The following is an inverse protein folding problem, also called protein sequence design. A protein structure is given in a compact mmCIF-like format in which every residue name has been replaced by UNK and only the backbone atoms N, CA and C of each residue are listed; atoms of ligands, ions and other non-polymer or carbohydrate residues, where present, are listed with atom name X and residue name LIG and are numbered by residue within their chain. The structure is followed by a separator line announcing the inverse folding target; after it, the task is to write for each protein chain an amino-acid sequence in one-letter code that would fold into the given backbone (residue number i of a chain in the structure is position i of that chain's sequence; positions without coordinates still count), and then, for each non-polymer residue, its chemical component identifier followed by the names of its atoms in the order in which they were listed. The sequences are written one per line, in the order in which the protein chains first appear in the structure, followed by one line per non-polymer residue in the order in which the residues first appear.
data_IF_256216993465
#
_entry.id   IF_256216993465
#
_cell.length_a   1.000
_cell.length_b   1.000
_cell.length_c   1.000
_cell.angle_alpha   90.00
_cell.angle_beta   90.00
_cell.angle_gamma   90.00
#
_symmetry.space_group_name_H-M   'P 1'
#
loop_
_entity.id
_entity.type
_entity.pdbx_description
1 polymer ?
#
# COMPACT_ATOMS: atom_id res chain seq x y z
N UNK A 1 -7.07 21.96 -15.60
CA UNK A 1 -8.28 21.17 -14.10
C UNK A 1 -7.37 21.41 -12.76
N UNK A 2 -7.88 21.94 -11.76
CA UNK A 2 -7.83 21.66 -10.35
C UNK A 2 -7.80 20.18 -10.33
N UNK A 3 -6.86 19.26 -9.31
CA UNK A 3 -6.77 18.41 -8.68
C UNK A 3 -7.52 17.60 -8.43
N UNK A 4 -9.05 18.39 -7.93
CA UNK A 4 -9.91 17.80 -7.17
C UNK A 4 -10.93 16.75 -7.57
N UNK A 5 -10.96 16.81 -8.65
CA UNK A 5 -12.10 15.80 -9.40
C UNK A 5 -11.24 14.58 -10.07
N UNK A 6 -10.03 14.60 -10.14
CA UNK A 6 -9.05 13.70 -11.15
C UNK A 6 -9.70 12.24 -10.75
N UNK A 7 -9.95 11.84 -9.63
CA UNK A 7 -10.81 10.57 -9.06
C UNK A 7 -12.40 10.29 -8.75
N UNK A 8 -13.08 11.50 -9.61
CA UNK A 8 -13.85 11.57 -9.40
C UNK A 8 -14.91 10.40 -9.78
N UNK A 9 -16.15 9.60 -8.66
CA UNK A 9 -16.35 8.59 -9.57
C UNK A 9 -15.64 7.72 -9.34
N UNK A 10 -14.59 7.55 -8.97
CA UNK A 10 -13.65 5.86 -8.94
C UNK A 10 -13.94 5.76 -7.18
N UNK A 11 -13.53 4.41 -7.28
CA UNK A 11 -13.37 3.66 -5.88
C UNK A 11 -12.62 2.92 -5.53
N UNK A 12 -11.85 3.19 -4.30
CA UNK A 12 -10.11 2.85 -3.81
C UNK A 12 -10.39 2.04 -2.83
N UNK A 13 -10.03 0.98 -2.41
CA UNK A 13 -10.08 0.09 -1.12
C UNK A 13 -8.28 -0.39 -1.13
N UNK A 14 -8.19 0.94 0.31
CA UNK A 14 -6.71 0.42 1.10
C UNK A 14 -6.54 0.17 2.29
N UNK A 15 -5.49 -1.08 2.31
CA UNK A 15 -5.40 -2.10 3.51
C UNK A 15 -4.70 -0.90 4.30
N UNK A 16 -4.78 -1.12 5.50
CA UNK A 16 -3.71 -0.24 6.49
C UNK A 16 -3.90 0.97 6.46
N UNK A 17 -5.40 1.36 6.31
CA UNK A 17 -5.57 3.43 5.48
C UNK A 17 -5.77 3.76 7.17
N UNK A 18 -6.15 3.12 8.34
CA UNK A 18 -6.16 3.83 9.24
C UNK A 18 -4.99 4.71 10.00
N UNK A 19 -3.46 4.39 9.49
CA UNK A 19 -2.66 5.62 10.01
C UNK A 19 -1.79 4.99 9.25
N UNK A 20 -0.24 6.12 9.19
CA UNK A 20 0.77 6.42 8.39
C UNK A 20 0.43 6.69 6.82
N UNK A 21 1.21 5.56 6.21
CA UNK A 21 1.15 5.83 4.46
C UNK A 21 -0.25 5.55 4.54
N UNK A 22 -0.60 4.84 4.68
CA UNK A 22 -2.27 4.08 4.28
C UNK A 22 -3.10 4.78 4.63
N UNK A 23 -2.78 5.65 5.53
CA UNK A 23 -4.16 7.41 5.79
C UNK A 23 -3.51 8.28 5.04
N UNK A 24 -2.60 8.32 4.61
CA UNK A 24 -1.78 9.13 3.99
C UNK A 24 -2.11 9.25 2.65
N UNK A 25 -2.23 7.81 2.10
CA UNK A 25 -2.79 7.62 0.36
C UNK A 25 -4.43 7.85 0.58
N UNK A 26 -5.27 7.45 1.50
CA UNK A 26 -6.64 7.17 1.73
C UNK A 26 -7.07 9.19 1.50
N UNK A 27 -5.75 9.74 1.97
CA UNK A 27 -6.13 11.21 2.22
C UNK A 27 -6.51 11.82 0.50
N UNK A 28 -4.93 11.48 0.16
CA UNK A 28 -4.61 11.70 -1.73
C UNK A 28 -5.85 11.13 -2.50
N UNK A 29 -6.12 10.07 -2.18
CA UNK A 29 -7.42 9.49 -3.20
C UNK A 29 -8.54 10.33 -2.98
N UNK A 30 -9.19 10.06 -1.50
CA UNK A 30 -10.24 10.93 -1.39
C UNK A 30 -10.36 12.62 -1.75
N UNK A 31 -9.40 13.08 -1.59
CA UNK A 31 -8.70 14.81 -2.15
C UNK A 31 -9.30 15.09 -3.38
N UNK A 32 -8.60 13.46 -4.11
CA UNK A 32 -8.26 13.88 -5.55
C UNK A 32 -10.29 13.24 -6.18
N UNK A 33 -11.34 13.31 -4.98
CA UNK A 33 -12.73 12.33 -5.31
C UNK A 33 -12.91 11.41 -5.24
N UNK A 34 -11.87 10.27 -5.23
CA UNK A 34 -12.49 9.42 -4.98
C UNK A 34 -13.12 8.65 -3.57
N UNK A 35 -14.02 7.41 -3.66
CA UNK A 35 -14.83 6.49 -2.72
C UNK A 35 -13.51 6.20 -2.61
N UNK A 36 -12.98 5.63 -0.93
CA UNK A 36 -11.82 5.34 -0.03
C UNK A 36 -12.89 4.10 1.25
N UNK A 37 -12.73 2.96 0.57
CA UNK A 37 -13.12 1.94 1.86
C UNK A 37 -11.64 2.01 2.67
N UNK A 38 -11.38 2.08 3.52
CA UNK A 38 -10.28 1.79 4.04
C UNK A 38 -10.12 0.71 5.03
N UNK A 39 -9.21 -0.10 5.15
CA UNK A 39 -9.82 -1.47 6.05
C UNK A 39 -8.24 -2.16 7.06
N UNK A 40 -8.48 -1.98 8.09
CA UNK A 40 -7.32 -2.24 9.27
C UNK A 40 -8.13 -2.94 10.19
N UNK A 41 -7.63 -3.55 11.43
CA UNK A 41 -7.54 -4.63 12.68
C UNK A 41 -8.65 -3.15 13.48
N UNK A 42 -8.46 -2.31 13.59
CA UNK A 42 -9.11 -1.32 14.95
C UNK A 42 -9.81 -0.62 14.36
N UNK A 43 -11.23 -0.77 15.13
CA UNK A 43 -12.57 -0.15 14.13
C UNK A 43 -12.02 1.27 14.80
N UNK A 44 -11.85 1.90 15.89
CA UNK A 44 -12.18 3.05 16.72
C UNK A 44 -10.96 3.97 15.90
N UNK A 45 -9.64 3.17 15.32
CA UNK A 45 -8.69 3.51 14.79
C UNK A 45 -9.04 4.36 13.29
N UNK A 46 -9.72 3.88 12.65
CA UNK A 46 -10.93 3.70 11.20
C UNK A 46 -11.51 4.75 11.46
N UNK A 47 -12.48 4.57 12.46
CA UNK A 47 -13.68 5.74 12.21
C UNK A 47 -12.63 6.98 12.71
N UNK A 48 -11.82 7.20 13.43
CA UNK A 48 -11.19 8.39 13.66
C UNK A 48 -10.66 9.31 12.44
N UNK A 49 -10.04 7.77 11.97
CA UNK A 49 -9.37 8.34 10.92
C UNK A 49 -10.78 8.50 9.50
N UNK A 50 -11.92 8.29 9.60
CA UNK A 50 -13.18 8.33 8.95
C UNK A 50 -13.59 9.87 8.85
N UNK A 51 -13.77 10.42 10.45
CA UNK A 51 -14.46 11.68 10.93
C UNK A 51 -13.01 12.61 10.31
N UNK A 52 -12.13 12.19 10.77
CA UNK A 52 -11.00 13.27 10.15
C UNK A 52 -10.85 13.71 8.83
N UNK A 53 -11.08 12.57 8.23
CA UNK A 53 -10.87 12.82 6.76
C UNK A 53 -12.25 13.53 6.21
N UNK A 54 -13.23 13.71 6.68
CA UNK A 54 -14.86 13.81 6.59
C UNK A 54 -15.02 15.36 5.77
N UNK A 55 -13.79 16.22 5.64
CA UNK A 55 -14.41 17.19 4.70
C UNK A 55 -13.62 17.28 3.37
N UNK A 56 -13.27 15.98 2.87
CA UNK A 56 -12.76 16.04 1.84
C UNK A 56 -13.88 15.69 0.80
N UNK A 57 -13.79 16.08 -0.75
CA UNK A 57 -14.77 15.65 -1.34
C UNK A 57 -14.95 13.89 -1.44
N UNK A 58 -14.32 13.25 -1.58
CA UNK A 58 -13.99 12.26 -1.08
C UNK A 58 -14.79 11.57 -0.05
N UNK A 59 -15.93 10.21 -0.43
CA UNK A 59 -16.39 9.62 0.87
C UNK A 59 -15.17 8.66 1.44
N UNK A 60 -15.22 8.27 2.75
CA UNK A 60 -14.54 7.44 3.65
C UNK A 60 -15.29 6.68 4.16
N UNK A 61 -14.96 5.30 3.95
CA UNK A 61 -15.36 3.86 4.85
C UNK A 61 -14.67 3.24 5.37
N UNK A 62 -14.95 3.42 6.71
CA UNK A 62 -14.20 2.50 7.89
C UNK A 62 -14.49 1.28 7.11
N UNK A 63 -13.68 0.15 7.37
CA UNK A 63 -14.04 -1.21 7.32
C UNK A 63 -13.10 -2.04 7.99
N UNK A 64 -13.39 -2.50 9.53
CA UNK A 64 -12.26 -3.40 10.17
C UNK A 64 -11.99 -4.73 9.61
N UNK A 65 -10.75 -5.14 9.56
CA UNK A 65 -10.38 -6.27 8.77
C UNK A 65 -9.37 -6.71 9.62
N UNK A 66 -9.13 -7.95 9.36
CA UNK A 66 -7.39 -8.24 9.60
C UNK A 66 -6.89 -9.08 7.95
N UNK A 67 -5.98 -8.59 7.39
CA UNK A 67 -5.50 -9.04 6.33
C UNK A 67 -5.32 -10.30 6.36
N UNK A 68 -4.83 -10.50 7.27
CA UNK A 68 -4.19 -12.31 7.22
C UNK A 68 -5.50 -13.40 7.57
N UNK A 69 -6.99 -12.85 7.56
CA UNK A 69 -8.37 -13.59 7.75
C UNK A 69 -9.01 -13.63 6.36
N UNK A 70 -9.11 -14.66 5.87
CA UNK A 70 -9.58 -14.97 4.01
C UNK A 70 -10.92 -14.43 4.45
N UNK A 71 -11.75 -14.92 5.60
CA UNK A 71 -13.10 -14.64 5.79
C UNK A 71 -13.51 -12.47 5.41
N UNK A 72 -12.18 -12.31 6.65
CA UNK A 72 -12.29 -10.51 6.22
C UNK A 72 -12.24 -9.99 4.93
N UNK A 73 -11.33 -10.38 4.59
CA UNK A 73 -10.57 -10.07 3.16
C UNK A 73 -11.98 -10.22 1.77
N UNK A 74 -12.64 -11.37 2.08
CA UNK A 74 -13.68 -11.23 1.38
C UNK A 74 -15.11 -10.30 2.09
N UNK A 75 -15.05 -10.30 3.21
CA UNK A 75 -16.34 -9.19 3.36
C UNK A 75 -15.95 -7.93 3.34
N UNK A 76 -14.71 -7.48 3.40
CA UNK A 76 -14.49 -6.44 2.72
C UNK A 76 -14.59 -5.75 1.72
N UNK A 77 -14.34 -6.65 0.55
CA UNK A 77 -14.81 -6.70 -0.57
C UNK A 77 -16.28 -6.63 -0.95
N UNK A 78 -16.88 -7.41 -0.61
CA UNK A 78 -18.40 -7.19 -0.82
C UNK A 78 -18.57 -5.97 0.27
N UNK A 79 -18.42 -5.55 1.22
CA UNK A 79 -19.05 -4.14 1.57
C UNK A 79 -18.31 -3.28 0.85
N UNK A 80 -17.63 -3.21 0.56
CA UNK A 80 -17.06 -1.98 -0.47
C UNK A 80 -17.44 -1.82 -1.71
N UNK A 81 -18.07 -3.09 -2.34
CA UNK A 81 -18.42 -3.08 -3.45
C UNK A 81 -19.99 -2.67 -3.41
N UNK A 82 -20.73 -2.98 -1.81
CA UNK A 82 -22.13 -2.84 -1.54
C UNK A 82 -22.61 -1.66 -1.52
N UNK A 83 -21.35 -0.80 -0.99
CA UNK A 83 -21.71 0.58 0.12
C UNK A 83 -21.23 2.13 -1.02
N UNK A 84 -19.89 1.80 -2.02
CA UNK A 84 -19.35 2.41 -2.62
C UNK A 84 -19.36 2.29 -4.20
N UNK A 85 -19.58 1.17 -4.57
CA UNK A 85 -19.29 0.48 -5.96
C UNK A 85 -17.95 -0.52 -5.90
N UNK A 86 -18.32 -0.47 -7.39
CA UNK A 86 -17.02 -1.65 -8.07
C UNK A 86 -15.83 -1.14 -7.58
N UNK A 87 -14.61 -1.80 -7.21
CA UNK A 87 -13.26 -1.28 -7.00
C UNK A 87 -12.85 -0.91 -8.02
N UNK A 88 -12.08 0.51 -8.57
CA UNK A 88 -11.02 0.60 -9.36
C UNK A 88 -9.82 0.70 -9.02
N UNK A 89 -8.88 0.57 -7.83
CA UNK A 89 -8.39 1.28 -7.00
C UNK A 89 -8.18 0.27 -5.84
N UNK A 90 -7.17 -0.50 -6.20
CA UNK A 90 -6.93 -1.09 -5.11
C UNK A 90 -5.03 -1.22 -4.25
N UNK A 91 -5.20 -0.90 -3.12
CA UNK A 91 -3.49 -0.09 -2.91
C UNK A 91 -3.48 -1.40 -1.39
N UNK A 92 -2.58 -2.44 -1.62
CA UNK A 92 -2.08 -3.30 -1.00
C UNK A 92 -0.98 -2.82 -0.07
N UNK A 93 -1.11 -2.41 1.25
CA UNK A 93 -0.41 -0.88 1.86
C UNK A 93 -0.58 -1.79 3.31
N UNK A 94 -1.40 -2.71 3.80
CA UNK A 94 -0.81 -3.75 5.29
C UNK A 94 0.60 -4.32 5.24
N UNK A 95 1.33 -4.14 6.02
CA UNK A 95 2.44 -4.99 6.25
C UNK A 95 2.58 -5.31 7.54
N UNK A 96 3.61 -6.10 8.02
CA UNK A 96 4.27 -6.08 9.34
C UNK A 96 5.56 -6.45 8.80
N UNK A 97 6.35 -6.24 10.20
CA UNK A 97 7.91 -6.59 10.65
C UNK A 97 7.51 -7.34 11.55
N UNK A 98 7.98 -8.05 11.98
CA UNK A 98 8.20 -9.09 13.29
C UNK A 98 9.79 -9.62 13.58
N UNK A 99 10.58 -9.83 12.60
CA UNK A 99 12.07 -10.20 12.59
C UNK A 99 12.73 -8.87 12.27
N UNK A 100 13.75 -8.74 13.18
CA UNK A 100 14.98 -7.66 13.42
C UNK A 100 15.74 -8.08 14.34
N UNK A 101 16.93 -8.66 13.84
CA UNK A 101 18.36 -9.60 14.08
C UNK A 101 18.61 -9.99 13.06
N UNK A 102 19.48 -11.39 13.93
CA UNK A 102 20.87 -11.89 12.53
C UNK A 102 19.71 -12.66 12.12
N UNK A 103 20.15 -12.83 11.05
CA UNK A 103 19.32 -13.97 9.74
C UNK A 103 19.28 -15.62 10.30
N UNK A 104 20.18 -15.85 11.28
CA UNK A 104 20.23 -16.89 11.77
C UNK A 104 19.15 -17.44 12.56
N UNK A 105 18.99 -16.28 13.52
CA UNK A 105 17.42 -16.74 14.41
C UNK A 105 16.38 -16.22 13.95
N UNK A 106 15.84 -15.86 12.80
CA UNK A 106 15.01 -15.59 12.31
C UNK A 106 14.16 -17.56 12.32
N UNK A 107 12.72 -17.46 12.58
CA UNK A 107 12.20 -18.62 12.81
C UNK A 107 10.97 -18.69 11.84
N UNK A 108 10.72 -20.02 11.36
CA UNK A 108 9.39 -20.65 10.53
C UNK A 108 7.89 -19.59 11.24
N UNK A 109 7.55 -19.67 12.45
CA UNK A 109 7.03 -18.73 13.01
C UNK A 109 6.82 -17.42 12.78
N UNK A 110 7.98 -16.71 12.71
CA UNK A 110 7.68 -15.48 12.25
C UNK A 110 7.77 -15.59 10.37
N UNK A 111 8.19 -16.41 9.83
CA UNK A 111 8.28 -16.67 8.26
C UNK A 111 6.95 -16.23 7.57
N UNK A 112 6.28 -17.63 8.57
CA UNK A 112 4.57 -17.91 8.37
C UNK A 112 3.82 -16.62 8.55
N UNK A 113 3.92 -15.74 9.71
CA UNK A 113 3.47 -14.47 9.53
C UNK A 113 3.39 -13.41 8.68
N UNK A 114 4.82 -13.02 8.14
CA UNK A 114 5.38 -12.16 7.23
C UNK A 114 4.84 -12.69 5.72
N UNK A 115 5.10 -13.98 5.62
CA UNK A 115 4.19 -14.72 4.63
C UNK A 115 2.47 -14.46 4.47
N UNK A 116 1.99 -14.33 5.37
CA UNK A 116 0.86 -14.64 5.76
C UNK A 116 0.10 -12.84 5.54
N UNK A 117 0.72 -12.16 6.44
CA UNK A 117 0.64 -10.70 6.16
C UNK A 117 1.25 -9.82 4.56
N UNK A 118 2.06 -10.00 4.52
CA UNK A 118 2.97 -8.95 3.73
C UNK A 118 2.43 -9.63 2.10
N UNK A 119 2.40 -11.13 1.82
CA UNK A 119 2.31 -11.44 0.85
C UNK A 119 1.00 -11.88 0.49
N UNK A 120 0.52 -13.20 1.30
CA UNK A 120 -0.77 -13.82 0.68
C UNK A 120 -2.18 -12.70 0.77
N UNK A 121 -1.78 -11.51 1.92
CA UNK A 121 -3.06 -11.13 1.68
C UNK A 121 -3.40 -9.91 0.36
N UNK A 122 -1.86 -9.52 -0.13
CA UNK A 122 -2.08 -8.74 -1.66
C UNK A 122 -3.00 -10.10 -2.51
N UNK A 123 -1.69 -11.35 -2.59
CA UNK A 123 -2.81 -12.33 -3.50
C UNK A 123 -4.08 -12.40 -3.22
N UNK A 124 -4.34 -12.68 -2.39
CA UNK A 124 -6.34 -12.84 -1.90
C UNK A 124 -6.78 -11.39 -2.31
N UNK A 125 -6.14 -10.73 -2.56
CA UNK A 125 -6.99 -9.01 -2.58
C UNK A 125 -7.33 -9.30 -4.59
N UNK A 126 -6.25 -9.47 -4.92
CA UNK A 126 -6.30 -9.26 -6.18
C UNK A 126 -7.51 -10.48 -6.87
N UNK A 127 -7.01 -11.29 -6.34
CA UNK A 127 -8.06 -12.60 -6.82
C UNK A 127 -9.17 -12.28 -6.45
N UNK A 128 -10.15 -11.63 -5.53
CA UNK A 128 -11.20 -10.61 -5.20
C UNK A 128 -11.60 -10.15 -5.90
N UNK A 129 -10.44 -9.08 -6.32
CA UNK A 129 -11.12 -7.46 -6.97
C UNK A 129 -11.14 -7.68 -8.49
N UNK A 130 -9.95 -8.29 -8.92
CA UNK A 130 -9.59 -8.27 -10.01
C UNK A 130 -11.00 -8.89 -11.20
N UNK A 131 -11.69 -10.01 -10.89
CA UNK A 131 -12.92 -10.45 -11.53
C UNK A 131 -13.87 -9.13 -11.71
N UNK A 132 -13.91 -8.26 -10.86
CA UNK A 132 -15.02 -7.24 -10.81
C UNK A 132 -14.80 -6.45 -11.95
N UNK A 133 -13.42 -6.25 -11.80
CA UNK A 133 -12.45 -4.92 -12.80
C UNK A 133 -12.85 -5.59 -13.81
N UNK A 134 -12.52 -7.00 -14.39
CA UNK A 134 -12.65 -7.20 -16.02
C UNK A 134 -13.62 -7.19 -16.08
N UNK A 135 -15.24 -7.51 -15.45
CA UNK A 135 -16.41 -7.79 -15.88
C UNK A 135 -17.05 -6.31 -16.45
N UNK A 136 -16.57 -5.23 -15.27
CA UNK A 136 -16.70 -3.75 -15.70
C UNK A 136 -16.27 -2.96 -17.47
N UNK A 137 -15.00 -3.71 -17.33
CA UNK A 137 -14.32 -3.54 -18.43
C UNK A 137 -13.63 -2.09 -18.67
N UNK A 138 -13.45 -1.15 -17.59
CA UNK A 138 -13.25 0.15 -17.46
C UNK A 138 -11.73 0.31 -16.78
N UNK A 139 -10.74 -0.71 -16.80
CA UNK A 139 -9.43 -1.20 -16.49
C UNK A 139 -9.51 -0.98 -14.78
N UNK A 140 -8.56 -0.74 -14.05
CA UNK A 140 -8.36 -0.48 -12.79
C UNK A 140 -6.50 -0.74 -12.61
N UNK A 141 -6.34 0.06 -11.44
CA UNK A 141 -5.14 0.18 -11.03
C UNK A 141 -5.10 -0.52 -9.70
N UNK A 142 -3.66 -1.23 -9.63
CA UNK A 142 -3.11 -1.99 -8.28
C UNK A 142 -2.34 -1.35 -7.88
N UNK A 143 -2.14 -0.44 -6.82
CA UNK A 143 -0.76 -0.46 -5.77
C UNK A 143 -0.29 -1.14 -5.23
N UNK A 144 0.95 -2.12 -5.18
CA UNK A 144 1.34 -2.75 -4.05
C UNK A 144 2.60 -1.93 -3.15
N UNK A 145 2.27 -1.97 -2.27
CA UNK A 145 3.58 -1.00 -1.01
C UNK A 145 4.54 -2.17 -0.85
N UNK A 146 5.39 -2.19 -1.70
CA UNK A 146 7.08 -2.69 -1.32
C UNK A 146 7.79 -1.81 -0.08
N UNK A 147 9.12 -1.51 -0.54
CA UNK A 147 10.08 -0.94 0.67
C UNK A 147 11.77 -1.10 -0.85
N UNK A 148 12.20 -0.19 -0.24
CA UNK A 148 13.88 -0.52 -0.70
C UNK A 148 14.94 -1.53 -0.32
N UNK A 149 14.18 -2.06 0.98
CA UNK A 149 14.17 -3.22 1.17
C UNK A 149 13.84 -4.45 0.60
N UNK A 150 13.15 -4.20 -0.48
CA UNK A 150 12.71 -5.33 -1.29
C UNK A 150 13.80 -5.53 -3.00
N UNK A 151 14.46 -4.46 -2.95
CA UNK A 151 15.26 -3.72 -3.77
C UNK A 151 16.68 -3.80 -3.36
N UNK A 152 17.36 -3.35 -2.37
CA UNK A 152 18.52 -3.78 -1.68
C UNK A 152 18.05 -4.74 -0.25
N UNK A 153 19.05 -5.44 0.26
CA UNK A 153 18.77 -6.24 1.37
C UNK A 153 18.91 -5.10 3.17
N UNK A 154 18.33 -5.16 3.47
CA UNK A 154 18.46 -4.81 4.71
C UNK A 154 19.31 -5.50 6.13
N UNK A 155 20.18 -5.24 6.31
CA UNK A 155 20.63 -5.58 7.47
C UNK A 155 19.48 -6.47 9.17
N UNK A 156 19.92 -7.43 9.16
CA UNK A 156 18.37 -7.62 10.39
C UNK A 156 17.20 -8.13 10.02
N UNK A 157 16.65 -8.00 8.60
CA UNK A 157 15.15 -7.88 8.22
C UNK A 157 15.32 -8.48 6.92
N UNK A 158 16.22 -9.84 7.39
CA UNK A 158 15.83 -10.95 5.82
C UNK A 158 14.48 -11.25 5.99
N UNK A 159 13.63 -11.30 6.39
CA UNK A 159 12.20 -11.65 6.02
C UNK A 159 11.22 -10.66 5.64
N UNK A 160 11.44 -9.44 6.01
CA UNK A 160 10.78 -8.72 5.63
C UNK A 160 11.64 -8.00 4.39
N UNK A 161 12.92 -7.77 4.01
CA UNK A 161 13.19 -7.89 2.47
C UNK A 161 12.84 -8.71 1.21
N UNK A 162 13.03 -10.57 1.86
CA UNK A 162 12.11 -11.14 1.10
C UNK A 162 11.12 -10.96 0.94
N UNK A 163 10.26 -10.88 1.43
CA UNK A 163 8.50 -11.02 1.39
C UNK A 163 8.31 -9.33 0.61
N UNK A 164 9.23 -8.59 0.84
CA UNK A 164 8.96 -7.19 -0.21
C UNK A 164 9.84 -7.49 -1.45
N UNK A 165 10.88 -8.12 -1.86
CA UNK A 165 11.23 -8.50 -2.74
C UNK A 165 10.19 -9.59 -3.88
N UNK A 166 9.54 -10.30 -3.27
CA UNK A 166 8.15 -11.33 -3.36
C UNK A 166 7.13 -10.70 -3.92
N UNK A 167 6.95 -9.79 -3.69
CA UNK A 167 5.45 -8.73 -4.42
C UNK A 167 6.15 -7.67 -5.02
N UNK A 168 7.17 -7.38 -4.93
CA UNK A 168 7.80 -6.53 -6.26
C UNK A 168 7.39 -7.65 -7.65
N UNK A 169 8.29 -8.73 -7.71
CA UNK A 169 8.13 -9.89 -8.62
C UNK A 169 6.24 -10.13 -8.61
N UNK A 170 5.58 -10.60 -7.82
CA UNK A 170 4.53 -10.44 -8.08
C UNK A 170 3.27 -9.44 -8.37
N UNK A 171 4.25 -8.20 -8.28
CA UNK A 171 3.19 -6.87 -9.12
C UNK A 171 3.82 -6.77 -10.98
N UNK A 172 4.72 -7.61 -11.00
CA UNK A 172 5.87 -7.38 -12.65
C UNK A 172 4.67 -8.27 -13.14
N UNK A 173 4.63 -9.93 -12.58
CA UNK A 173 3.65 -10.67 -12.44
C UNK A 173 2.34 -10.91 -13.49
N UNK A 174 1.57 -9.67 -12.21
CA UNK A 174 0.16 -9.53 -12.54
C UNK A 174 0.34 -8.41 -13.36
N UNK A 175 1.23 -7.23 -13.71
CA UNK A 175 1.35 -6.49 -14.86
C UNK A 175 0.68 -7.12 -16.21
N UNK A 176 1.57 -8.63 -16.56
CA UNK A 176 1.98 -9.12 -17.71
C UNK A 176 0.48 -9.70 -17.97
N UNK A 177 0.02 -10.71 -16.56
CA UNK A 177 -1.36 -11.18 -17.05
C UNK A 177 -2.56 -9.96 -17.08
N UNK A 178 -2.71 -9.28 -15.95
CA UNK A 178 -4.09 -8.20 -16.21
C UNK A 178 -3.69 -6.99 -17.55
N UNK A 179 -2.37 -6.56 -17.81
CA UNK A 179 -2.86 -5.67 -19.02
C UNK A 179 -3.57 -5.61 -20.41
N UNK A 180 -3.67 -6.71 -20.38
CA UNK A 180 -4.84 -7.06 -21.74
C UNK A 180 -6.29 -6.67 -21.07
N UNK A 181 -6.79 -6.30 -20.26
CA UNK A 181 -7.67 -6.12 -19.18
C UNK A 181 -7.81 -4.44 -19.10
N UNK A 182 -6.56 -3.62 -19.29
CA UNK A 182 -6.45 -2.42 -19.09
C UNK A 182 -6.39 -2.37 -17.29
N UNK A 183 -5.87 -3.27 -16.93
CA UNK A 183 -5.52 -3.28 -15.35
C UNK A 183 -4.44 -3.23 -15.29
N UNK A 184 -3.82 -1.52 -14.65
CA UNK A 184 -2.16 -1.54 -14.46
C UNK A 184 -1.62 -2.10 -12.93
N UNK A 185 -1.10 -2.96 -12.48
CA UNK A 185 -0.14 -3.05 -11.31
C UNK A 185 0.88 -2.54 -11.00
N UNK A 186 1.19 -1.97 -10.29
CA UNK A 186 2.59 -1.13 -10.07
C UNK A 186 3.05 -1.19 -8.27
N UNK A 187 4.56 -1.35 -8.12
CA UNK A 187 4.84 -0.92 -6.85
C UNK A 187 5.07 0.33 -6.55
N UNK A 188 5.10 0.85 -4.99
CA UNK A 188 5.57 1.80 -4.22
C UNK A 188 6.97 1.45 -3.61
N UNK A 189 8.04 1.77 -3.63
CA UNK A 189 9.05 1.26 -2.73
C UNK A 189 9.70 2.14 -2.02
N UNK A 190 9.06 2.83 -0.66
CA UNK A 190 9.19 3.95 0.16
C UNK A 190 10.69 3.49 1.03
N UNK A 191 11.57 4.58 0.82
CA UNK A 191 12.45 4.64 2.04
C UNK A 191 12.26 4.67 3.05
N UNK A 192 13.05 5.26 4.53
CA UNK A 192 12.60 6.06 5.50
C UNK A 192 11.36 6.92 5.65
N UNK A 193 10.57 6.24 5.73
CA UNK A 193 8.95 7.45 6.42
C UNK A 193 8.83 7.09 7.42
N UNK A 194 8.28 8.59 8.35
CA UNK A 194 8.12 8.91 9.60
C UNK A 194 6.76 8.60 9.33
N UNK A 195 6.79 7.40 10.59
CA UNK A 195 5.31 6.53 10.87
C UNK A 195 5.53 5.71 11.96
N UNK A 196 4.72 5.56 12.65
CA UNK A 196 4.96 4.47 13.65
C UNK A 196 5.74 2.89 13.88
N UNK A 197 4.95 2.77 12.12
CA UNK A 197 5.73 1.28 11.53
C UNK A 197 6.90 1.52 12.25
N UNK A 198 7.84 2.85 11.22
CA UNK A 198 9.29 3.00 11.33
C UNK A 198 9.71 3.74 12.21
N UNK A 199 9.01 3.90 13.43
CA UNK A 199 9.75 4.67 14.74
C UNK A 199 10.70 3.99 15.21
N UNK A 200 11.15 3.15 15.46
CA UNK A 200 12.10 2.26 15.99
C UNK A 200 13.52 2.60 15.22
N UNK A 201 13.13 2.89 13.71
CA UNK A 201 14.47 3.37 13.04
C UNK A 201 14.61 5.01 13.15
N UNK A 202 13.52 5.98 12.96
CA UNK A 202 14.23 7.10 12.82
C UNK A 202 14.12 7.73 14.25
N UNK A 203 13.55 7.54 15.36
CA UNK A 203 13.39 7.82 16.66
C UNK A 203 14.96 7.55 17.06
N UNK A 204 15.89 6.55 16.65
CA UNK A 204 17.32 6.50 16.78
C UNK A 204 18.45 6.90 16.09
N UNK A 205 18.98 7.73 16.06
CA UNK A 205 20.19 8.63 15.67
C UNK A 205 21.07 7.59 14.80
N UNK A 206 21.54 6.45 15.51
CA UNK A 206 22.41 5.76 15.06
C UNK A 206 21.98 4.42 14.21
N UNK A 207 20.82 4.56 14.10
CA UNK A 207 19.99 3.36 13.20
C UNK A 207 19.41 3.81 12.23
N UNK A 208 18.80 5.22 12.10
CA UNK A 208 19.12 5.99 11.05
C UNK A 208 19.84 6.21 10.49
N UNK A 209 21.04 6.80 10.46
CA UNK A 209 22.14 6.48 9.86
C UNK A 209 22.69 5.35 9.42
N UNK A 210 22.43 4.64 9.70
CA UNK A 210 22.68 3.28 9.25
C UNK A 210 21.75 3.11 8.09
N UNK A 211 20.54 2.92 8.43
CA UNK A 211 19.71 2.73 7.30
C UNK A 211 19.48 3.49 6.66
N UNK A 212 19.53 4.77 6.09
CA UNK A 212 19.52 5.60 5.60
C UNK A 212 20.14 7.16 5.42
N UNK A 213 21.86 6.17 5.41
CA UNK A 213 22.90 7.35 6.28
C UNK A 213 23.26 7.82 4.33
N UNK A 214 23.05 7.12 3.40
CA UNK A 214 23.23 7.84 1.68
C UNK A 214 22.04 8.40 1.16
N UNK A 215 20.98 8.91 2.03
CA UNK A 215 20.14 9.57 1.53
C UNK A 215 20.40 10.45 1.12
N UNK A 216 20.16 11.37 -0.20
CA UNK A 216 20.50 12.82 -0.68
C UNK A 216 19.32 13.54 -0.04
N UNK A 217 18.37 13.57 0.11
CA UNK A 217 17.12 14.23 0.09
C UNK A 217 17.58 14.72 1.93
N UNK A 218 17.86 15.93 2.91
CA UNK A 218 18.13 16.11 4.19
C UNK A 218 16.67 15.64 4.80
N UNK A 219 15.70 15.28 4.55
CA UNK A 219 14.96 15.44 5.56
C UNK A 219 14.18 13.81 5.55
N UNK A 220 13.69 13.65 6.78
CA UNK A 220 12.69 12.05 6.88
C UNK A 220 11.90 12.01 5.76
N UNK A 221 11.29 11.22 5.43
CA UNK A 221 10.38 10.96 3.81
C UNK A 221 8.92 11.06 4.86
N UNK A 222 7.71 11.78 4.27
CA UNK A 222 6.96 12.30 5.30
C UNK A 222 5.70 11.22 4.35
N UNK A 223 4.90 10.58 4.82
CA UNK A 223 3.17 9.69 4.78
C UNK A 223 2.95 10.51 3.20
N UNK A 224 2.80 11.87 3.38
CA UNK A 224 2.08 12.57 2.27
C UNK A 224 2.61 12.21 0.90
N UNK A 225 4.05 12.21 0.90
CA UNK A 225 4.97 11.85 0.09
C UNK A 225 5.13 10.81 -1.18
N UNK A 226 4.48 9.83 0.02
CA UNK A 226 3.95 8.40 -0.46
C UNK A 226 2.33 8.13 -1.42
N UNK A 227 1.61 9.09 -0.61
CA UNK A 227 0.32 9.65 -1.10
C UNK A 227 0.55 10.24 -2.09
N UNK A 228 1.50 11.46 -2.40
CA UNK A 228 1.46 12.02 -3.65
C UNK A 228 1.62 10.56 -4.70
N UNK A 229 2.48 9.81 -4.55
CA UNK A 229 3.30 8.78 -5.39
C UNK A 229 2.22 7.93 -5.89
N UNK A 230 1.26 7.37 -4.80
CA UNK A 230 0.01 6.79 -4.60
C UNK A 230 -0.99 7.49 -5.58
N UNK A 231 -1.32 8.54 -5.20
CA UNK A 231 -2.41 9.41 -6.19
C UNK A 231 -1.71 9.24 -8.13
N UNK A 232 -0.76 9.69 -8.04
CA UNK A 232 -0.02 9.91 -9.59
C UNK A 232 -0.10 7.68 -10.14
N UNK A 233 0.17 6.96 -9.49
CA UNK A 233 -0.16 5.94 -9.98
C UNK A 233 -1.82 5.37 -10.14
N UNK A 234 -2.76 5.84 -9.15
CA UNK A 234 -3.85 5.45 -9.36
C UNK A 234 -4.89 6.21 -10.56
N UNK A 235 -4.53 7.45 -10.83
CA UNK A 235 -4.98 8.31 -11.83
C UNK A 235 -4.45 7.87 -13.62
N UNK A 236 -5.24 8.79 -14.18
CA UNK A 236 -5.14 8.47 -15.65
C UNK A 236 -3.68 8.85 -16.07
N UNK A 237 -3.05 9.79 -15.04
CA UNK A 237 -1.32 10.26 -15.62
C UNK A 237 -0.04 8.91 -15.64
N UNK A 238 -0.75 8.50 -15.12
CA UNK A 238 0.11 6.57 -15.24
C UNK A 238 -0.45 6.13 -16.17
N UNK A 239 -1.25 6.60 -17.21
CA UNK A 239 -2.16 5.57 -18.18
C UNK A 239 -1.46 4.24 -19.09
N UNK A 240 0.07 4.56 -19.02
CA UNK A 240 1.30 3.98 -19.80
C UNK A 240 2.04 3.38 -19.25
N UNK A 241 1.73 3.37 -17.49
CA UNK A 241 2.80 2.64 -16.63
C UNK A 241 2.40 1.24 -15.88
N UNK A 242 3.16 0.43 -16.25
CA UNK A 242 2.42 -1.32 -15.35
C UNK A 242 3.62 -2.07 -15.42
N UNK A 243 3.68 -2.69 -14.18
CA UNK A 243 4.83 -3.14 -13.75
C UNK A 243 5.76 -3.18 -13.27
N UNK A 244 5.89 -1.31 -12.99
CA UNK A 244 7.17 -0.79 -12.52
C UNK A 244 7.52 -0.86 -10.95
N UNK A 245 8.27 -0.43 -10.22
CA UNK A 245 8.72 -0.33 -8.91
C UNK A 245 8.74 1.79 -8.93
N UNK A 246 7.81 2.20 -8.27
CA UNK A 246 9.02 3.41 -8.19
C UNK A 246 8.83 4.01 -6.56
N UNK A 247 10.23 3.91 -6.74
CA UNK A 247 11.27 4.23 -5.23
C UNK A 247 10.64 5.74 -5.13
N UNK A 248 10.69 6.42 -3.85
CA UNK A 248 10.22 7.13 -2.90
C UNK A 248 11.25 6.94 -1.68
N UNK A 249 12.21 7.73 -1.81
CA UNK A 249 13.64 7.05 -0.76
C UNK A 249 14.26 8.17 -0.31
N UNK A 250 14.24 8.97 -0.99
CA UNK A 250 15.30 10.90 -1.08
C UNK A 250 16.26 10.37 -1.51
N UNK A 251 16.90 9.36 -2.22
CA UNK A 251 17.72 9.25 -2.84
C UNK A 251 18.80 8.69 -2.36
N UNK A 252 17.93 7.66 -1.68
CA UNK A 252 18.67 6.49 -1.09
C UNK A 252 19.67 5.43 -1.40
N UNK A 253 18.77 4.98 -2.64
CA UNK A 253 19.16 4.02 -3.76
C UNK A 253 19.72 4.89 -5.00
N UNK A 254 20.40 5.78 -4.92
CA UNK A 254 20.58 6.39 -6.12
C UNK A 254 22.33 6.17 -6.03
#
# INVERSE_FOLDING_TARGET
MSGADELAGRVALVTGGGRGIGKAIAHKLAEAGAAVAIASRKREVLEATARELAYLPGKILPLPCHVGRPADLEQTVRETEARLGGIDILVNNSATNVQNGPALEATDEQLDKMIEINLKSAFRLVRLVVPGMIARGKGGSIINLASVSGLTPQTGAILYSTTKAALIMMTRSWARELGPHRIRVNALAPGLIQTEFSSWLWSDEARRREFAGDQVLPHLGQPGEVGAAALFLAGDASSFITGQVLVVDGGMLA
#
